data_IF_945289396394
#
_entry.id   IF_945289396394
#
_cell.length_a   1.000
_cell.length_b   1.000
_cell.length_c   1.000
_cell.angle_alpha   90.00
_cell.angle_beta   90.00
_cell.angle_gamma   90.00
#
_symmetry.space_group_name_H-M   'P 1'
#
loop_
_entity.id
_entity.type
_entity.pdbx_description
1 polymer ?
#
# COMPACT_ATOMS: atom_id res chain seq x y z
N UNK A 1 -42.71 14.45 -59.26
CA UNK A 1 -43.11 13.50 -58.10
C UNK A 1 -41.29 13.06 -57.95
N UNK A 2 -41.28 13.51 -56.53
CA UNK A 2 -40.22 13.14 -56.18
C UNK A 2 -39.89 11.97 -56.09
N UNK A 3 -38.49 11.12 -56.47
CA UNK A 3 -38.18 9.69 -56.42
C UNK A 3 -36.56 9.25 -55.89
N UNK A 4 -36.37 10.68 -55.20
CA UNK A 4 -34.80 10.71 -54.34
C UNK A 4 -34.97 10.51 -52.85
N UNK A 5 -34.10 9.54 -52.39
CA UNK A 5 -34.35 9.60 -50.93
C UNK A 5 -33.70 10.39 -50.42
N UNK A 6 -33.73 10.29 -48.79
CA UNK A 6 -32.89 11.75 -48.19
C UNK A 6 -31.85 10.70 -47.86
N UNK A 7 -30.95 11.60 -47.04
CA UNK A 7 -29.66 11.35 -46.99
C UNK A 7 -29.66 11.65 -45.40
N UNK A 8 -29.69 10.61 -44.01
CA UNK A 8 -29.80 10.09 -43.35
C UNK A 8 -28.51 10.32 -42.47
N UNK A 9 -28.36 11.13 -41.33
CA UNK A 9 -27.06 11.07 -40.09
C UNK A 9 -27.45 10.43 -38.86
N UNK A 10 -26.66 9.78 -38.41
CA UNK A 10 -26.42 9.58 -37.05
C UNK A 10 -25.23 10.09 -36.18
N UNK A 11 -25.76 10.95 -35.03
CA UNK A 11 -24.32 11.81 -34.48
C UNK A 11 -24.83 10.96 -33.03
N UNK A 12 -23.74 10.55 -32.17
CA UNK A 12 -23.73 10.11 -30.58
C UNK A 12 -23.11 11.13 -29.86
N UNK A 13 -24.20 11.42 -29.07
CA UNK A 13 -23.63 12.21 -28.08
C UNK A 13 -23.73 11.69 -26.13
N UNK A 14 -22.84 11.70 -25.36
CA UNK A 14 -21.79 13.05 -25.78
C UNK A 14 -20.88 12.08 -26.41
N UNK A 15 -19.65 12.98 -27.03
CA UNK A 15 -18.61 12.24 -27.75
C UNK A 15 -17.66 11.72 -26.65
N UNK A 16 -16.79 10.58 -27.07
CA UNK A 16 -16.12 9.98 -26.63
C UNK A 16 -15.07 10.96 -25.82
N UNK A 17 -14.20 10.31 -24.81
CA UNK A 17 -13.30 11.12 -24.21
C UNK A 17 -11.74 11.04 -25.01
N UNK A 18 -10.24 11.03 -24.99
CA UNK A 18 -9.43 11.01 -26.18
C UNK A 18 -8.88 9.82 -26.34
N UNK A 19 -9.18 9.05 -25.70
CA UNK A 19 -9.34 7.21 -25.34
C UNK A 19 -10.29 6.49 -25.88
N UNK A 20 -11.54 6.95 -26.26
CA UNK A 20 -12.44 6.68 -27.41
C UNK A 20 -14.06 5.90 -25.95
N UNK A 21 -14.06 6.60 -25.50
CA UNK A 21 -14.83 5.78 -24.26
C UNK A 21 -15.82 7.15 -23.19
N UNK A 22 -16.73 6.60 -23.12
CA UNK A 22 -17.82 7.16 -22.31
C UNK A 22 -17.72 6.85 -20.93
N UNK A 23 -17.97 7.81 -20.25
CA UNK A 23 -18.56 7.77 -18.90
C UNK A 23 -19.69 7.68 -18.36
N UNK A 24 -20.70 8.39 -19.16
CA UNK A 24 -22.23 8.24 -19.18
C UNK A 24 -23.04 7.19 -19.98
N UNK A 25 -23.85 8.17 -19.98
CA UNK A 25 -24.96 6.60 -21.18
C UNK A 25 -24.90 7.79 -22.76
N UNK A 26 -25.08 7.49 -23.63
CA UNK A 26 -24.89 7.96 -24.82
C UNK A 26 -26.15 7.93 -25.94
N UNK A 27 -26.75 9.06 -25.96
CA UNK A 27 -27.98 8.98 -27.00
C UNK A 27 -27.57 9.24 -28.53
N UNK A 28 -27.55 8.33 -29.17
CA UNK A 28 -27.53 8.26 -30.32
C UNK A 28 -28.75 8.84 -31.27
N UNK A 29 -29.10 10.17 -32.13
CA UNK A 29 -29.82 10.76 -32.90
C UNK A 29 -29.67 10.41 -34.51
N UNK A 30 -30.98 10.72 -34.72
CA UNK A 30 -31.01 10.71 -36.35
C UNK A 30 -31.72 12.02 -36.91
N UNK A 31 -30.77 12.61 -38.10
CA UNK A 31 -31.25 13.29 -38.71
C UNK A 31 -31.23 13.13 -40.46
N UNK A 32 -32.12 14.17 -41.16
CA UNK A 32 -31.69 13.87 -42.17
C UNK A 32 -32.00 14.94 -43.35
N UNK A 33 -31.74 15.09 -44.19
CA UNK A 33 -31.63 16.11 -45.16
C UNK A 33 -31.96 15.64 -46.79
N UNK A 34 -33.18 16.35 -47.35
CA UNK A 34 -33.65 15.58 -48.93
C UNK A 34 -33.51 16.75 -49.68
N UNK A 35 -32.37 15.87 -50.30
CA UNK A 35 -31.94 16.54 -52.00
C UNK A 35 -33.12 16.34 -53.17
N UNK A 36 -34.16 15.90 -53.03
CA UNK A 36 -35.28 15.59 -54.03
C UNK A 36 -36.42 17.02 -53.54
N UNK A 37 -36.30 17.34 -52.66
CA UNK A 37 -37.40 18.50 -52.63
C UNK A 37 -38.00 19.07 -51.92
N UNK A 38 -38.66 17.25 -51.68
CA UNK A 38 -40.42 16.75 -51.07
C UNK A 38 -39.80 17.38 -49.42
N UNK A 39 -38.82 17.40 -48.81
CA UNK A 39 -38.46 17.57 -47.38
C UNK A 39 -38.67 16.23 -46.59
N UNK A 40 -37.98 15.98 -45.34
CA UNK A 40 -37.87 15.53 -44.97
C UNK A 40 -39.51 15.55 -44.01
N UNK A 41 -39.58 14.24 -43.85
CA UNK A 41 -41.16 14.01 -42.96
C UNK A 41 -40.97 13.07 -41.86
N UNK A 42 -40.07 12.45 -41.20
CA UNK A 42 -39.45 11.30 -39.81
C UNK A 42 -37.96 10.78 -39.95
N UNK A 43 -37.68 10.98 -38.98
CA UNK A 43 -36.33 10.06 -39.28
C UNK A 43 -36.36 8.98 -37.78
N UNK A 44 -35.78 8.04 -37.65
CA UNK A 44 -36.09 7.21 -36.77
C UNK A 44 -36.00 7.93 -35.05
N UNK A 45 -36.52 7.47 -34.12
CA UNK A 45 -36.42 7.91 -32.81
C UNK A 45 -35.09 7.35 -32.02
N UNK A 46 -34.78 8.75 -31.13
CA UNK A 46 -33.23 8.80 -30.86
C UNK A 46 -33.32 7.66 -29.51
N UNK A 47 -31.57 7.12 -29.89
CA UNK A 47 -32.05 5.53 -28.72
C UNK A 47 -30.66 5.85 -28.06
N UNK A 48 -31.34 5.69 -26.35
CA UNK A 48 -30.19 5.66 -25.34
C UNK A 48 -29.39 4.63 -25.06
N UNK A 49 -27.97 4.32 -25.43
CA UNK A 49 -27.20 3.31 -24.93
C UNK A 49 -26.61 3.45 -23.54
N UNK A 50 -27.60 3.15 -22.54
CA UNK A 50 -27.03 2.95 -20.70
C UNK A 50 -26.40 1.70 -20.49
N UNK A 51 -26.36 0.90 -21.17
CA UNK A 51 -25.56 -0.40 -21.32
C UNK A 51 -24.09 -0.24 -21.28
N UNK A 52 -23.29 -0.60 -20.38
CA UNK A 52 -21.45 -0.24 -20.33
C UNK A 52 -21.23 -1.61 -21.72
N UNK A 53 -20.35 -1.45 -22.11
CA UNK A 53 -19.59 -2.49 -22.86
C UNK A 53 -19.04 -1.60 -24.25
N UNK A 54 -17.97 -1.98 -24.98
CA UNK A 54 -17.07 -1.59 -25.95
C UNK A 54 -17.94 -1.89 -26.93
N UNK A 55 -17.47 -0.92 -28.46
CA UNK A 55 -17.96 -1.62 -29.85
C UNK A 55 -19.27 -1.86 -29.97
N UNK A 56 -20.06 -0.50 -29.17
CA UNK A 56 -21.85 -0.75 -29.11
C UNK A 56 -22.10 0.16 -30.56
N UNK A 57 -23.41 0.18 -31.23
CA UNK A 57 -23.47 0.56 -32.30
C UNK A 57 -25.16 0.93 -32.24
N UNK A 58 -25.74 1.68 -33.62
CA UNK A 58 -26.76 1.82 -33.43
C UNK A 58 -27.32 2.81 -34.90
N UNK A 59 -28.53 2.00 -35.60
CA UNK A 59 -28.32 2.59 -37.08
C UNK A 59 -29.99 2.65 -37.48
N UNK A 60 -30.35 3.83 -38.06
CA UNK A 60 -31.38 4.52 -38.26
C UNK A 60 -31.95 5.13 -39.67
N UNK A 61 -32.81 5.20 -40.14
CA UNK A 61 -33.28 6.03 -41.37
C UNK A 61 -33.97 7.00 -41.16
N UNK A 62 -34.01 7.89 -42.69
CA UNK A 62 -35.36 9.18 -43.13
C UNK A 62 -36.09 8.72 -43.63
N UNK A 63 -37.23 9.23 -43.74
CA UNK A 63 -38.68 8.92 -44.75
C UNK A 63 -38.79 10.53 -45.15
N UNK A 64 -38.88 10.92 -46.58
CA UNK A 64 -39.25 11.99 -47.12
C UNK A 64 -40.49 12.46 -47.34
N UNK A 65 -41.39 13.12 -47.55
CA UNK A 65 -42.92 13.51 -47.47
C UNK A 65 -43.49 12.96 -49.02
N UNK A 66 -42.29 12.02 -50.09
CA UNK A 66 -43.03 11.63 -51.17
C UNK A 66 -42.81 10.20 -50.63
N UNK A 67 -42.49 9.96 -49.49
CA UNK A 67 -42.28 8.11 -49.25
C UNK A 67 -40.85 7.46 -49.38
N UNK A 68 -40.17 8.09 -50.01
CA UNK A 68 -38.81 7.37 -50.35
C UNK A 68 -37.96 7.69 -48.65
N UNK A 69 -37.45 6.26 -48.64
CA UNK A 69 -36.45 5.95 -47.10
C UNK A 69 -35.28 6.18 -47.37
N UNK A 70 -34.30 6.73 -46.55
CA UNK A 70 -32.75 6.80 -46.82
C UNK A 70 -32.09 5.21 -46.76
N UNK A 71 -30.91 5.02 -47.38
CA UNK A 71 -29.96 4.17 -46.87
C UNK A 71 -29.70 4.58 -44.97
N UNK A 72 -29.30 3.62 -44.43
CA UNK A 72 -29.37 3.59 -42.96
C UNK A 72 -28.30 4.26 -42.66
N UNK A 73 -28.07 5.42 -41.83
CA UNK A 73 -27.02 6.01 -40.84
C UNK A 73 -26.29 5.36 -39.49
N UNK A 74 -25.21 5.22 -39.18
CA UNK A 74 -24.85 4.48 -38.04
C UNK A 74 -23.93 5.16 -37.66
N UNK A 75 -23.96 5.06 -36.04
CA UNK A 75 -23.11 5.28 -34.99
C UNK A 75 -22.59 4.57 -34.81
N UNK A 76 -21.73 4.15 -34.81
CA UNK A 76 -20.46 2.73 -34.81
C UNK A 76 -19.10 2.82 -33.54
N UNK A 77 -18.51 2.09 -32.90
CA UNK A 77 -17.69 1.64 -32.12
C UNK A 77 -17.98 2.92 -30.97
N UNK A 78 -19.22 2.80 -30.38
CA UNK A 78 -19.16 3.83 -29.00
C UNK A 78 -19.13 2.77 -28.02
N UNK A 79 -18.03 2.98 -27.25
CA UNK A 79 -17.93 2.38 -25.86
C UNK A 79 -18.18 3.32 -24.70
N UNK A 80 -18.88 2.54 -24.22
CA UNK A 80 -19.46 2.98 -22.55
C UNK A 80 -18.77 2.40 -21.31
N UNK A 81 -18.37 3.09 -19.93
CA UNK A 81 -17.87 2.60 -19.23
C UNK A 81 -17.83 3.35 -17.96
N UNK A 82 -18.79 3.51 -16.93
CA UNK A 82 -19.66 3.86 -16.05
C UNK A 82 -19.17 3.71 -14.90
N UNK A 83 -18.23 2.41 -14.26
CA UNK A 83 -18.28 1.59 -12.84
C UNK A 83 -16.46 2.47 -13.37
N UNK A 84 -16.36 2.42 -11.69
CA UNK A 84 -15.03 2.97 -11.67
C UNK A 84 -14.16 1.86 -11.06
N UNK A 85 -12.63 1.62 -11.42
CA UNK A 85 -11.54 0.77 -11.15
C UNK A 85 -11.83 -0.06 -9.26
N UNK A 86 -11.78 -1.14 -9.28
CA UNK A 86 -11.37 -1.27 -7.68
C UNK A 86 -9.98 -1.10 -7.48
N UNK A 87 -9.35 -0.42 -6.03
CA UNK A 87 -8.69 -0.18 -5.55
C UNK A 87 -8.06 -0.89 -3.92
N UNK A 88 -7.03 -1.58 -3.89
CA UNK A 88 -7.03 -1.74 -2.78
C UNK A 88 -5.37 -1.81 -2.06
N UNK A 89 -5.12 -0.92 -1.02
CA UNK A 89 -3.32 -0.76 -0.70
C UNK A 89 -3.45 -1.17 0.78
N UNK A 90 -2.56 -1.72 1.26
CA UNK A 90 -2.14 -2.40 2.46
C UNK A 90 -1.56 -1.26 2.78
N UNK A 91 -1.55 -1.56 4.62
CA UNK A 91 -0.88 -0.42 5.52
C UNK A 91 1.00 -1.26 5.20
N UNK A 92 2.09 -0.86 5.45
CA UNK A 92 3.37 -0.97 5.26
C UNK A 92 3.93 -0.41 6.13
N UNK A 93 4.58 -1.12 7.04
CA UNK A 93 5.44 -0.90 8.12
C UNK A 93 7.15 -0.74 8.14
N UNK A 94 8.08 -0.50 8.44
CA UNK A 94 9.21 -0.48 8.17
C UNK A 94 10.06 0.08 9.57
N UNK A 95 10.84 -0.61 10.08
CA UNK A 95 11.49 0.14 11.02
C UNK A 95 12.89 0.81 11.01
N UNK A 96 12.77 2.01 11.38
CA UNK A 96 13.99 2.98 11.25
C UNK A 96 14.22 3.91 12.42
N UNK A 97 15.29 4.36 12.17
CA UNK A 97 16.12 4.83 13.32
C UNK A 97 15.97 6.65 13.09
N UNK A 98 15.78 7.15 11.06
CA UNK A 98 15.90 8.21 10.62
C UNK A 98 14.61 8.31 9.42
N UNK A 99 14.49 9.37 9.28
CA UNK A 99 13.73 9.30 8.14
C UNK A 99 14.31 8.31 7.17
N UNK A 100 13.40 7.55 5.93
CA UNK A 100 13.90 6.68 5.33
C UNK A 100 12.96 6.54 3.52
N UNK A 101 13.97 5.93 3.16
CA UNK A 101 12.85 6.13 1.32
C UNK A 101 12.27 4.55 1.61
N UNK A 102 11.17 4.57 1.43
CA UNK A 102 10.59 3.44 2.30
C UNK A 102 9.55 3.19 0.79
N UNK A 103 9.85 1.74 0.02
CA UNK A 103 9.25 1.62 -1.25
C UNK A 103 7.87 0.07 -0.75
N UNK A 104 6.49 0.47 -0.47
CA UNK A 104 5.76 0.10 -0.40
C UNK A 104 5.01 -0.69 -1.39
N UNK A 105 4.39 -2.16 -1.35
CA UNK A 105 3.84 -2.67 -2.35
C UNK A 105 2.73 -1.63 -2.97
N UNK A 106 3.02 -2.27 -4.67
CA UNK A 106 1.83 -1.22 -5.53
C UNK A 106 0.54 -2.18 -5.39
N UNK A 107 -0.58 -1.27 -5.16
CA UNK A 107 -2.07 -1.29 -4.89
C UNK A 107 -2.68 -2.39 -5.46
N UNK A 108 -3.48 -3.34 -5.25
CA UNK A 108 -4.19 -4.37 -6.29
C UNK A 108 -5.45 -3.30 -6.78
N UNK A 109 -5.32 -3.64 -8.74
CA UNK A 109 -6.13 -2.82 -9.21
C UNK A 109 -7.09 -3.60 -10.32
N UNK A 110 -8.49 -3.56 -10.32
CA UNK A 110 -8.90 -4.36 -11.25
C UNK A 110 -10.26 -3.55 -11.70
N UNK A 111 -10.83 -4.28 -12.92
CA UNK A 111 -11.84 -3.17 -13.67
C UNK A 111 -12.21 -4.17 -14.85
N UNK A 112 -13.48 -3.97 -15.02
CA UNK A 112 -14.14 -4.86 -16.17
C UNK A 112 -14.20 -4.91 -17.31
N UNK A 113 -13.86 -3.29 -17.66
CA UNK A 113 -13.71 -2.65 -19.02
C UNK A 113 -12.51 -2.22 -19.41
N UNK A 114 -11.78 -2.15 -18.41
CA UNK A 114 -9.83 -1.43 -18.43
C UNK A 114 -9.30 -2.25 -17.82
N UNK A 115 -8.28 -3.33 -18.99
CA UNK A 115 -7.23 -4.22 -18.01
C UNK A 115 -5.96 -3.27 -17.23
N UNK A 116 -6.14 -2.32 -17.49
CA UNK A 116 -4.57 -1.59 -16.87
C UNK A 116 -5.05 -0.16 -16.31
N UNK A 117 -6.00 -0.14 -15.37
CA UNK A 117 -5.96 1.25 -15.23
C UNK A 117 -4.95 1.96 -14.55
N UNK A 118 -5.23 3.57 -14.84
CA UNK A 118 -3.45 4.10 -14.59
C UNK A 118 -3.98 4.28 -12.98
N UNK A 119 -2.82 4.33 -12.31
CA UNK A 119 -2.79 4.53 -10.49
C UNK A 119 -1.89 5.48 -10.12
N UNK A 120 -1.96 6.25 -9.58
CA UNK A 120 -1.21 7.09 -8.90
C UNK A 120 -1.45 7.60 -7.66
N UNK A 121 0.06 7.27 -6.80
CA UNK A 121 0.08 7.67 -5.09
C UNK A 121 0.57 8.23 -4.57
N UNK A 122 0.35 8.85 -3.38
CA UNK A 122 0.88 10.08 -3.32
C UNK A 122 1.04 10.36 -1.34
N UNK A 123 2.69 10.15 -0.81
CA UNK A 123 3.71 9.54 -1.42
C UNK A 123 3.62 8.74 -2.45
N UNK A 124 4.54 8.78 -3.50
CA UNK A 124 4.50 7.71 -3.89
C UNK A 124 5.77 6.72 -3.62
N UNK A 125 5.67 5.59 -3.96
CA UNK A 125 6.68 4.16 -3.54
C UNK A 125 8.09 4.90 -3.53
N UNK A 126 8.99 4.69 -2.70
CA UNK A 126 10.37 4.81 -3.49
C UNK A 126 10.55 6.67 -2.29
N UNK A 127 9.93 7.15 -2.13
CA UNK A 127 9.59 8.66 -1.57
C UNK A 127 10.40 8.68 -0.07
N UNK A 128 11.09 9.53 0.32
CA UNK A 128 11.10 9.38 1.81
C UNK A 128 9.97 10.17 2.62
N UNK A 129 10.25 9.14 3.86
CA UNK A 129 9.02 9.12 4.81
C UNK A 129 9.39 9.88 6.02
N UNK A 130 9.24 10.47 6.90
CA UNK A 130 9.24 11.10 8.28
C UNK A 130 8.92 9.59 9.36
N UNK A 131 9.56 9.24 9.96
CA UNK A 131 9.55 8.98 11.43
C UNK A 131 7.84 8.83 11.66
N UNK A 132 7.24 7.62 11.90
CA UNK A 132 5.67 7.45 12.43
C UNK A 132 5.01 7.52 11.13
N UNK A 133 3.77 7.58 11.08
CA UNK A 133 2.56 7.33 10.38
C UNK A 133 2.55 8.55 9.08
N UNK A 134 2.56 7.71 8.23
CA UNK A 134 2.10 8.96 6.93
C UNK A 134 1.08 8.14 6.40
N UNK A 135 0.06 9.31 5.57
CA UNK A 135 -1.38 8.15 4.90
C UNK A 135 -0.68 8.82 3.50
N UNK A 136 -0.97 7.39 2.80
CA UNK A 136 -0.55 7.04 1.13
C UNK A 136 -1.83 7.18 0.93
N UNK A 137 -2.25 7.90 -0.37
CA UNK A 137 -3.74 7.74 -1.29
C UNK A 137 -3.30 7.72 -2.42
N UNK A 138 -3.95 6.44 -3.04
CA UNK A 138 -3.54 5.91 -3.91
C UNK A 138 -4.93 6.67 -4.78
N UNK A 139 -4.97 6.98 -5.91
CA UNK A 139 -6.48 6.91 -7.39
C UNK A 139 -6.05 5.92 -8.26
N UNK A 140 -6.84 5.35 -8.37
CA UNK A 140 -6.66 4.37 -9.79
C UNK A 140 -8.10 5.32 -10.44
N UNK A 141 -7.63 4.86 -12.08
CA UNK A 141 -8.20 5.60 -12.90
C UNK A 141 -8.31 5.14 -14.36
N UNK A 142 -9.43 4.32 -14.59
CA UNK A 142 -9.93 3.78 -16.14
C UNK A 142 -9.68 4.65 -17.45
N UNK A 143 -9.54 3.69 -18.56
CA UNK A 143 -9.84 4.48 -20.06
C UNK A 143 -11.01 5.71 -19.99
N UNK A 144 -12.32 5.22 -19.42
CA UNK A 144 -13.42 5.99 -19.62
C UNK A 144 -13.27 7.47 -18.68
N UNK A 145 -12.57 7.27 -18.08
CA UNK A 145 -11.93 8.06 -16.54
C UNK A 145 -13.20 8.52 -15.29
N UNK A 146 -13.51 7.30 -15.21
CA UNK A 146 -13.96 7.07 -13.81
C UNK A 146 -12.84 6.67 -12.88
N UNK A 147 -12.94 7.30 -11.98
CA UNK A 147 -11.59 6.85 -10.41
C UNK A 147 -12.22 7.08 -9.35
N UNK A 148 -11.27 6.02 -8.06
CA UNK A 148 -11.59 5.49 -7.06
C UNK A 148 -10.38 5.98 -6.90
N UNK A 149 -10.31 6.07 -5.12
CA UNK A 149 -9.41 6.16 -3.94
C UNK A 149 -9.37 4.68 -2.97
N UNK A 150 -7.88 4.15 -2.85
CA UNK A 150 -8.07 4.08 -1.29
C UNK A 150 -6.93 4.69 -0.56
N UNK A 151 -6.97 4.29 0.95
CA UNK A 151 -6.15 5.19 1.53
C UNK A 151 -5.40 4.00 2.35
N UNK A 152 -3.71 4.41 2.58
CA UNK A 152 -2.89 3.33 3.61
C UNK A 152 -2.22 3.59 4.57
N UNK A 153 -1.74 3.05 5.51
CA UNK A 153 -0.93 4.27 6.28
C UNK A 153 0.41 3.27 6.24
N UNK A 154 1.45 4.16 5.99
CA UNK A 154 2.85 3.50 6.10
C UNK A 154 3.78 4.31 7.44
N UNK A 155 4.01 3.53 8.22
CA UNK A 155 4.91 3.55 9.51
C UNK A 155 6.17 3.31 9.35
N UNK A 156 6.68 4.53 9.49
CA UNK A 156 8.02 4.83 10.08
C UNK A 156 8.48 4.29 11.53
N UNK A 157 8.27 3.23 11.39
CA UNK A 157 8.39 2.95 13.23
C UNK A 157 9.37 3.12 13.73
N UNK A 158 9.69 3.73 15.02
CA UNK A 158 11.06 4.33 16.27
C UNK A 158 10.84 2.81 17.32
N UNK A 159 11.84 3.28 18.17
CA UNK A 159 12.16 2.04 18.92
C UNK A 159 11.40 1.76 20.02
N UNK A 160 11.15 3.22 20.28
CA UNK A 160 9.65 3.41 21.29
C UNK A 160 8.51 2.79 20.71
N UNK A 161 8.22 3.26 19.73
CA UNK A 161 6.73 3.04 18.76
C UNK A 161 6.95 1.37 19.07
N UNK A 162 8.00 0.68 18.94
CA UNK A 162 7.84 -0.98 18.63
C UNK A 162 7.45 -1.42 20.23
N UNK A 163 8.40 -0.85 20.70
CA UNK A 163 8.21 -0.98 22.52
C UNK A 163 6.77 -1.10 22.88
N UNK A 164 6.41 0.26 22.67
CA UNK A 164 4.73 0.51 22.87
C UNK A 164 3.84 -0.39 22.16
N UNK A 165 3.94 -0.81 20.90
CA UNK A 165 3.18 -1.53 20.25
C UNK A 165 3.17 -2.85 21.16
N UNK A 166 4.43 -3.52 21.27
CA UNK A 166 4.45 -4.69 21.91
C UNK A 166 4.25 -4.77 23.57
N UNK A 167 4.05 -3.41 24.05
CA UNK A 167 3.13 -3.19 25.62
C UNK A 167 2.10 -3.57 25.38
N UNK A 168 1.17 -3.54 24.73
CA UNK A 168 -0.11 -3.40 24.03
C UNK A 168 -0.36 -4.70 24.01
N UNK A 169 0.24 -5.52 23.23
CA UNK A 169 -0.17 -6.49 22.93
C UNK A 169 0.23 -7.73 24.10
N UNK A 170 1.34 -7.37 25.01
CA UNK A 170 1.13 -7.87 26.02
C UNK A 170 -0.19 -8.27 27.29
N UNK A 171 -0.53 -6.52 27.24
CA UNK A 171 -1.66 -6.16 28.11
C UNK A 171 -2.72 -6.78 27.55
N UNK A 172 -3.07 -6.97 25.85
CA UNK A 172 -4.17 -7.78 25.55
C UNK A 172 -4.52 -9.06 25.34
N UNK A 173 -3.16 -9.58 25.62
CA UNK A 173 -2.74 -11.13 25.99
C UNK A 173 -3.34 -11.42 27.70
N UNK A 174 -2.98 -10.86 28.32
CA UNK A 174 -2.84 -10.76 29.82
C UNK A 174 -4.29 -10.63 29.85
N UNK A 175 -5.47 -9.67 29.11
CA UNK A 175 -6.75 -8.93 28.84
C UNK A 175 -7.81 -10.56 28.50
N UNK A 176 -6.88 -11.27 27.63
CA UNK A 176 -7.51 -12.23 27.29
C UNK A 176 -7.87 -13.31 28.28
N UNK A 177 -7.10 -13.73 29.15
CA UNK A 177 -6.75 -14.69 30.19
C UNK A 177 -6.29 -16.15 29.67
N UNK A 178 -6.64 -16.99 30.60
CA UNK A 178 -6.35 -18.60 29.98
C UNK A 178 -4.62 -18.78 30.15
N UNK A 179 -4.01 -17.72 30.35
CA UNK A 179 -2.38 -18.27 31.11
C UNK A 179 -2.38 -18.57 31.74
N UNK A 180 -1.33 -19.64 31.73
CA UNK A 180 -0.81 -20.24 33.22
C UNK A 180 -0.17 -19.17 33.86
N UNK A 181 -0.29 -19.22 35.52
CA UNK A 181 0.71 -18.43 36.34
C UNK A 181 1.86 -17.91 36.07
N UNK A 182 2.62 -19.01 35.68
CA UNK A 182 3.95 -18.53 34.80
C UNK A 182 4.01 -17.41 33.96
N UNK A 183 3.50 -17.94 32.44
CA UNK A 183 3.30 -16.80 31.55
C UNK A 183 2.47 -15.40 31.99
N UNK A 184 2.14 -15.30 32.71
CA UNK A 184 1.02 -13.98 33.37
C UNK A 184 2.90 -13.44 33.63
N UNK A 185 3.58 -14.11 35.13
CA UNK A 185 4.47 -13.48 35.68
C UNK A 185 5.67 -13.05 34.71
N UNK A 186 5.97 -13.95 33.32
CA UNK A 186 6.16 -13.79 32.48
C UNK A 186 6.53 -12.61 31.82
N UNK A 187 5.22 -12.24 31.35
CA UNK A 187 4.89 -11.14 30.57
C UNK A 187 4.45 -9.70 31.43
N UNK A 188 4.30 -10.10 32.28
CA UNK A 188 4.39 -8.46 33.61
C UNK A 188 5.90 -7.95 33.56
N UNK A 189 6.80 -9.20 33.36
CA UNK A 189 8.16 -9.15 34.08
C UNK A 189 8.78 -8.52 32.59
N UNK A 190 8.43 -8.48 31.35
CA UNK A 190 8.86 -8.39 30.16
C UNK A 190 8.42 -6.60 29.75
N UNK A 191 6.97 -6.28 30.27
CA UNK A 191 6.43 -5.11 30.19
C UNK A 191 7.45 -4.12 31.18
N UNK A 192 7.29 -4.60 32.44
CA UNK A 192 8.70 -3.76 33.59
C UNK A 192 10.16 -3.69 32.55
N UNK A 193 10.49 -4.54 32.07
CA UNK A 193 11.76 -4.04 31.11
C UNK A 193 11.28 -3.18 29.73
N UNK A 194 10.43 -3.49 29.16
CA UNK A 194 10.31 -2.86 28.39
C UNK A 194 9.25 -1.03 28.88
N UNK A 195 9.10 -0.69 29.69
CA UNK A 195 9.24 0.50 30.52
C UNK A 195 10.43 1.20 31.09
N UNK A 196 11.31 0.35 31.27
CA UNK A 196 12.52 0.51 31.85
C UNK A 196 13.35 1.27 30.39
N UNK A 197 13.15 0.03 29.54
CA UNK A 197 13.88 0.59 28.30
C UNK A 197 12.94 1.97 27.57
N UNK A 198 11.74 2.10 27.95
CA UNK A 198 11.15 3.48 27.17
C UNK A 198 11.80 4.81 27.81
N UNK A 199 12.05 4.38 29.39
CA UNK A 199 13.07 5.76 30.30
C UNK A 199 13.93 5.94 29.93
N UNK A 200 14.88 4.98 29.35
CA UNK A 200 16.39 4.90 29.23
C UNK A 200 16.54 5.27 27.71
N UNK A 201 15.65 5.31 26.57
CA UNK A 201 15.31 6.12 25.75
C UNK A 201 15.39 7.77 25.82
N UNK A 202 14.20 8.39 27.03
CA UNK A 202 13.38 9.27 27.30
C UNK A 202 14.56 10.16 27.67
N UNK A 203 15.71 9.78 28.00
CA UNK A 203 16.84 10.36 28.87
C UNK A 203 17.57 11.53 27.49
N UNK A 204 17.96 12.15 27.61
CA UNK A 204 19.22 13.27 27.12
C UNK A 204 20.27 13.63 27.15
N UNK A 205 21.53 13.22 27.11
CA UNK A 205 20.71 12.19 25.70
C UNK A 205 20.03 10.66 25.94
N UNK A 206 19.85 10.31 25.16
CA UNK A 206 19.60 8.53 25.57
C UNK A 206 20.57 7.58 25.49
N UNK A 207 20.36 6.93 26.24
CA UNK A 207 20.88 5.98 27.36
C UNK A 207 20.85 4.26 25.98
N UNK A 208 20.59 4.45 24.68
CA UNK A 208 20.16 3.70 23.84
C UNK A 208 21.00 2.12 24.09
N UNK A 209 21.87 2.00 24.46
CA UNK A 209 23.34 0.87 25.35
C UNK A 209 22.35 0.18 26.54
N UNK A 210 21.68 1.03 27.58
CA UNK A 210 20.55 0.30 28.13
C UNK A 210 19.58 -0.43 28.09
N UNK A 211 19.18 0.77 26.85
CA UNK A 211 17.61 0.17 26.30
C UNK A 211 17.52 -0.67 26.16
N UNK A 212 18.46 -1.12 24.68
CA UNK A 212 18.97 -2.40 24.50
C UNK A 212 19.29 -3.41 25.11
N UNK A 213 19.33 -3.09 26.34
CA UNK A 213 19.79 -4.34 27.35
C UNK A 213 18.44 -4.90 28.12
N UNK A 214 17.54 -3.87 28.26
CA UNK A 214 16.32 -3.91 28.79
C UNK A 214 15.50 -4.54 27.77
N UNK A 215 15.90 -4.47 26.25
CA UNK A 215 15.24 -4.81 25.42
C UNK A 215 15.54 -6.60 25.64
N UNK A 216 16.62 -7.20 25.25
CA UNK A 216 16.85 -8.26 26.00
C UNK A 216 16.72 -8.62 27.00
N UNK A 217 16.49 -8.42 27.95
CA UNK A 217 16.08 -9.07 29.62
C UNK A 217 14.37 -9.18 28.85
N UNK A 218 13.62 -8.12 28.33
CA UNK A 218 12.82 -7.99 28.20
C UNK A 218 12.14 -9.52 27.31
N UNK A 219 12.87 -10.02 26.05
CA UNK A 219 12.93 -11.34 25.32
C UNK A 219 13.11 -12.06 26.31
N UNK A 220 14.23 -12.20 27.07
CA UNK A 220 14.52 -13.48 27.46
C UNK A 220 13.26 -13.49 28.49
N UNK A 221 12.69 -12.69 29.11
CA UNK A 221 10.90 -13.17 30.40
C UNK A 221 9.89 -13.56 29.20
N UNK A 222 9.71 -12.93 27.65
CA UNK A 222 8.94 -13.33 26.86
C UNK A 222 8.91 -14.79 26.65
N UNK A 223 10.40 -15.57 26.06
CA UNK A 223 10.83 -16.90 25.87
C UNK A 223 10.16 -17.72 26.86
N UNK A 224 10.43 -17.06 28.40
CA UNK A 224 9.94 -18.04 29.57
C UNK A 224 8.49 -18.37 29.91
N UNK A 225 7.73 -17.32 28.55
CA UNK A 225 6.34 -17.56 28.98
C UNK A 225 5.86 -18.78 29.04
N UNK A 226 6.05 -19.57 28.30
CA UNK A 226 5.51 -21.28 27.45
C UNK A 226 4.72 -21.17 26.82
N UNK A 227 3.38 -21.43 27.70
CA UNK A 227 2.32 -21.66 26.72
C UNK A 227 1.32 -20.47 26.38
N UNK A 228 1.92 -19.43 26.43
CA UNK A 228 1.42 -17.99 25.75
C UNK A 228 1.70 -18.24 23.80
N UNK A 229 2.31 -19.17 23.24
CA UNK A 229 1.57 -19.43 21.84
C UNK A 229 2.30 -18.71 20.62
N UNK A 230 2.18 -18.89 19.92
CA UNK A 230 2.20 -17.86 18.76
C UNK A 230 2.53 -16.82 18.66
N UNK A 231 1.55 -15.96 19.63
CA UNK A 231 1.28 -14.50 20.01
C UNK A 231 2.88 -13.80 20.62
N UNK A 232 3.32 -14.85 21.53
CA UNK A 232 4.29 -14.18 22.50
C UNK A 232 5.43 -14.50 21.33
N UNK A 233 5.56 -15.17 20.14
CA UNK A 233 6.55 -15.43 18.96
C UNK A 233 7.12 -15.06 18.33
N UNK A 234 5.99 -13.85 17.52
CA UNK A 234 5.41 -13.00 17.02
C UNK A 234 6.16 -11.82 18.01
N UNK A 235 6.37 -11.50 18.74
CA UNK A 235 6.31 -10.36 20.00
C UNK A 235 7.76 -10.57 20.11
N UNK A 236 8.66 -11.50 20.32
CA UNK A 236 9.94 -11.69 20.14
C UNK A 236 10.40 -11.05 18.68
N UNK A 237 9.76 -11.79 17.92
CA UNK A 237 10.67 -11.63 16.30
C UNK A 237 10.41 -10.10 16.29
N UNK A 238 9.55 -9.49 16.65
CA UNK A 238 9.75 -8.30 16.42
C UNK A 238 10.29 -7.11 16.75
N UNK A 239 10.54 -7.37 17.87
CA UNK A 239 12.00 -7.20 19.08
C UNK A 239 13.25 -7.04 18.88
N UNK A 240 13.44 -8.60 18.46
CA UNK A 240 14.82 -8.95 17.67
C UNK A 240 15.01 -8.41 16.31
N UNK A 241 14.07 -7.71 15.62
CA UNK A 241 14.48 -7.32 14.01
C UNK A 241 14.22 -5.76 14.36
N UNK A 242 14.08 -5.21 15.54
CA UNK A 242 13.86 -3.62 16.11
C UNK A 242 15.76 -3.46 16.34
N UNK A 243 15.70 -4.56 17.21
CA UNK A 243 17.54 -4.50 17.92
C UNK A 243 18.18 -4.94 16.82
N UNK A 244 18.00 -6.10 15.63
CA UNK A 244 19.03 -6.21 14.35
C UNK A 244 19.25 -4.51 13.77
N UNK A 245 17.70 -3.95 13.70
CA UNK A 245 17.97 -2.71 12.76
C UNK A 245 18.84 -1.70 13.29
N UNK A 246 18.52 -1.39 14.73
CA UNK A 246 19.51 -0.51 15.24
C UNK A 246 20.70 -1.07 15.14
N UNK A 247 21.14 -2.00 15.36
CA UNK A 247 22.85 -2.45 15.25
C UNK A 247 23.44 -2.33 14.07
N UNK A 248 22.64 -2.64 12.75
CA UNK A 248 22.44 -2.10 11.29
C UNK A 248 23.07 -1.01 10.88
N UNK A 249 21.89 0.16 11.69
CA UNK A 249 22.14 1.76 11.42
C UNK A 249 23.26 2.44 12.27
N UNK A 250 23.64 1.46 12.97
CA UNK A 250 25.13 1.95 14.34
C UNK A 250 26.02 1.68 13.60
N UNK A 251 26.06 0.55 12.99
CA UNK A 251 27.78 -0.37 11.92
C UNK A 251 27.19 1.26 10.40
N UNK A 252 26.38 1.10 9.92
CA UNK A 252 26.30 2.06 8.87
C UNK A 252 26.75 3.33 9.02
N UNK A 253 26.91 3.97 10.40
CA UNK A 253 27.41 5.16 10.38
C UNK A 253 28.21 5.30 11.35
N UNK A 254 28.86 4.25 11.41
CA UNK A 254 30.07 3.50 12.01
C UNK A 254 31.14 3.74 10.68
N UNK A 255 30.81 3.02 9.74
CA UNK A 255 31.05 3.30 8.57
C UNK A 255 31.53 3.86 7.97
N UNK A 256 30.49 4.92 7.55
CA UNK A 256 30.37 6.56 7.03
C UNK A 256 30.85 7.43 7.61
N UNK A 257 31.66 7.15 8.65
CA UNK A 257 32.29 8.13 9.80
C UNK A 257 33.59 8.00 9.51
N UNK A 258 33.99 9.47 9.09
CA UNK A 258 35.50 9.50 8.61
C UNK A 258 36.51 9.31 10.07
N UNK A 259 37.63 8.41 9.92
CA UNK A 259 38.38 8.13 11.03
C UNK A 259 37.50 7.34 12.13
N UNK A 260 36.91 6.56 11.68
CA UNK A 260 35.73 5.28 12.53
C UNK A 260 37.27 4.17 12.83
N UNK A 261 37.50 3.13 13.82
CA UNK A 261 37.56 2.27 14.24
C UNK A 261 37.57 0.90 13.46
N UNK A 262 38.53 0.85 12.98
CA UNK A 262 37.75 -0.16 11.26
C UNK A 262 37.87 -1.77 12.27
N UNK A 263 38.54 -2.18 13.40
CA UNK A 263 38.40 -2.91 14.17
C UNK A 263 37.38 -3.16 14.90
N UNK A 264 36.82 -2.17 15.45
CA UNK A 264 35.55 -2.22 16.56
C UNK A 264 33.85 -2.15 14.88
N UNK A 265 34.17 -1.96 14.32
CA UNK A 265 33.78 -1.93 13.14
C UNK A 265 33.42 -3.20 12.39
N UNK A 266 34.55 -4.13 12.57
CA UNK A 266 34.66 -5.66 12.00
C UNK A 266 34.37 -6.21 13.23
N UNK A 267 34.52 -6.03 14.32
CA UNK A 267 33.83 -6.75 15.53
C UNK A 267 32.10 -6.96 15.63
N UNK A 268 31.85 -5.37 15.78
CA UNK A 268 30.36 -5.10 15.17
C UNK A 268 29.71 -5.70 14.09
N UNK A 269 30.21 -5.99 12.84
CA UNK A 269 29.59 -7.36 11.98
C UNK A 269 29.80 -8.45 12.22
N UNK A 270 30.83 -9.11 12.87
CA UNK A 270 31.38 -10.17 13.58
C UNK A 270 30.14 -10.96 14.34
N UNK A 271 29.96 -9.72 15.12
CA UNK A 271 28.35 -9.83 16.43
C UNK A 271 26.79 -9.87 15.47
N UNK A 272 26.76 -9.04 14.52
CA UNK A 272 25.80 -9.31 14.06
C UNK A 272 25.60 -10.66 12.73
N UNK A 273 26.76 -10.95 12.60
CA UNK A 273 26.48 -12.67 11.72
C UNK A 273 26.22 -13.21 12.82
N UNK A 274 26.67 -13.77 13.91
CA UNK A 274 25.99 -14.12 15.09
C UNK A 274 24.95 -14.71 15.33
N UNK A 275 24.15 -13.50 15.33
CA UNK A 275 22.94 -13.26 15.67
C UNK A 275 22.22 -13.93 14.59
N UNK A 276 22.77 -13.80 13.38
CA UNK A 276 21.63 -14.15 12.81
C UNK A 276 21.96 -15.79 12.23
N UNK A 277 23.01 -16.40 12.54
CA UNK A 277 23.28 -17.85 13.11
C UNK A 277 22.05 -18.16 13.72
N UNK A 278 22.13 -17.41 14.83
CA UNK A 278 21.11 -18.12 16.04
C UNK A 278 19.44 -17.88 15.39
N UNK A 279 19.50 -17.48 14.22
CA UNK A 279 17.87 -17.38 13.66
C UNK A 279 17.88 -18.14 12.65
N UNK A 280 18.99 -18.75 12.60
CA UNK A 280 18.82 -20.39 11.71
C UNK A 280 17.57 -21.13 12.09
N UNK A 281 16.87 -21.24 11.10
CA UNK A 281 15.73 -21.91 11.21
C UNK A 281 15.77 -23.75 12.27
N UNK A 282 17.33 -23.93 11.82
CA UNK A 282 18.23 -25.53 12.44
C UNK A 282 18.04 -24.79 14.03
N UNK A 283 18.49 -23.94 14.56
CA UNK A 283 18.95 -23.49 15.52
C UNK A 283 18.34 -21.85 15.95
N UNK A 284 17.66 -22.06 16.04
CA UNK A 284 16.30 -20.68 16.56
C UNK A 284 16.68 -20.85 17.93
N UNK A 285 17.37 -19.24 18.10
CA UNK A 285 17.33 -19.20 19.37
C UNK A 285 17.60 -17.29 19.67
N UNK A 286 16.44 -17.09 19.80
CA UNK A 286 16.04 -14.99 19.61
C UNK A 286 16.81 -14.47 20.92
N UNK A 287 16.98 -15.55 21.93
CA UNK A 287 17.37 -14.60 23.16
C UNK A 287 18.69 -14.73 23.13
N UNK A 288 19.85 -16.05 22.03
CA UNK A 288 21.51 -15.14 22.02
C UNK A 288 20.93 -14.11 20.76
N UNK A 289 20.34 -14.51 20.08
CA UNK A 289 20.63 -13.77 18.40
C UNK A 289 20.36 -11.72 19.24
N UNK A 290 19.34 -11.49 20.14
CA UNK A 290 19.51 -10.40 20.39
C UNK A 290 20.56 -9.94 21.86
N UNK A 291 21.09 -10.18 22.12
CA UNK A 291 22.54 -10.23 22.60
C UNK A 291 23.63 -10.34 22.19
N UNK A 292 23.65 -11.11 21.07
CA UNK A 292 24.53 -10.97 19.68
C UNK A 292 24.34 -9.13 18.98
N UNK A 293 23.05 -8.69 18.74
CA UNK A 293 22.35 -7.27 18.12
C UNK A 293 22.87 -5.77 18.91
N UNK A 294 22.81 -5.89 20.45
CA UNK A 294 23.25 -5.09 21.31
C UNK A 294 24.55 -5.51 21.16
N UNK A 295 25.00 -6.30 21.46
CA UNK A 295 26.68 -6.14 21.20
C UNK A 295 27.28 -5.53 19.88
N UNK A 296 26.95 -5.96 18.87
CA UNK A 296 26.92 -5.38 17.67
C UNK A 296 27.00 -3.65 17.82
N UNK A 297 25.91 -3.33 18.50
CA UNK A 297 25.47 -1.88 17.94
C UNK A 297 26.55 -1.01 19.13
N UNK A 298 27.20 -1.90 20.33
CA UNK A 298 28.41 -1.20 20.78
C UNK A 298 29.24 -1.06 20.17
N UNK A 299 29.49 -2.20 19.94
CA UNK A 299 30.60 -2.57 19.01
C UNK A 299 31.18 -1.28 17.78
N UNK A 300 29.81 -1.10 16.93
CA UNK A 300 30.34 -0.04 16.12
C UNK A 300 29.93 1.40 17.08
N UNK A 301 28.61 1.37 17.95
CA UNK A 301 29.45 2.86 18.40
C UNK A 301 30.68 3.20 19.51
N UNK A 302 31.21 2.29 19.72
CA UNK A 302 32.59 2.52 20.38
C UNK A 302 33.58 2.79 19.00
N UNK A 303 33.23 2.56 17.72
CA UNK A 303 34.12 2.93 16.86
C UNK A 303 34.24 4.26 16.26
N UNK A 304 33.23 4.66 16.51
CA UNK A 304 33.01 6.75 16.36
C UNK A 304 34.35 7.33 17.10
N UNK A 305 34.69 8.61 16.67
CA UNK A 305 35.96 9.17 17.14
C UNK A 305 35.35 9.99 18.55
#
# INVERSE_FOLDING_TARGET
MDTTPPTATATALPAPNGAGWNNTDVTVSFSGTDPGGSGVASCSAAVVLSAEGAGQSESGTCTDNAGNTSAPASATDINIDKTAPSVSLADHEVLSTVPLAVNYPAPVVTDALDAGPAVVCVPASGSMFALGDTLVTCTATDQAGNAEQDMAVVSVLTTDAVIEDVQGEIDDLLAAGGLSNKAVNKLGKAQDKLNDALDELAEDPPDVKKALQRISDAVKQLSKAGDAGADVDALIDLLVEMARVQAQDAIDTAIATPGANASRIAKAEAEMAKALDDLDPSDFDPDKAIDHYAKAWQHAHKALP
#
